data_IF_212595487984
#
_entry.id   IF_212595487984
#
_cell.length_a   1.000
_cell.length_b   1.000
_cell.length_c   1.000
_cell.angle_alpha   90.00
_cell.angle_beta   90.00
_cell.angle_gamma   90.00
#
_symmetry.space_group_name_H-M   'P 1'
#
loop_
_entity.id
_entity.type
_entity.pdbx_description
1 polymer ?
#
# COMPACT_ATOMS: atom_id res chain seq x y z
N UNK A 1 -30.44 57.57 32.68
CA UNK A 1 -29.21 57.42 32.27
C UNK A 1 -28.81 55.92 33.08
N UNK A 2 -27.94 55.43 32.41
CA UNK A 2 -26.75 54.62 32.48
C UNK A 2 -27.90 52.93 33.01
N UNK A 3 -27.43 51.84 32.36
CA UNK A 3 -26.26 51.66 31.18
C UNK A 3 -26.32 49.82 31.49
N UNK A 4 -26.76 49.79 30.35
CA UNK A 4 -25.63 48.48 30.06
C UNK A 4 -25.13 47.24 30.25
N UNK A 5 -25.80 45.64 29.20
CA UNK A 5 -25.00 44.45 29.43
C UNK A 5 -25.94 43.78 28.53
N UNK A 6 -25.93 43.79 27.10
CA UNK A 6 -24.70 43.26 26.57
C UNK A 6 -24.17 41.63 26.86
N UNK A 7 -25.20 40.69 26.32
CA UNK A 7 -24.29 39.53 26.06
C UNK A 7 -25.04 38.58 25.65
N UNK A 8 -25.51 38.99 24.13
CA UNK A 8 -24.70 37.99 23.35
C UNK A 8 -24.94 36.63 23.29
N UNK A 9 -26.14 35.81 22.87
CA UNK A 9 -26.14 35.00 22.41
C UNK A 9 -25.52 34.20 21.42
N UNK A 10 -24.00 33.83 21.90
CA UNK A 10 -23.38 33.41 21.38
C UNK A 10 -23.54 32.02 21.12
N UNK A 11 -24.68 31.40 20.36
CA UNK A 11 -24.75 30.49 20.03
C UNK A 11 -23.64 29.67 18.95
N UNK A 12 -22.77 29.18 19.69
CA UNK A 12 -21.79 28.63 19.48
C UNK A 12 -22.06 27.74 18.32
N UNK A 13 -21.79 28.40 17.29
CA UNK A 13 -22.25 27.00 16.53
C UNK A 13 -20.64 26.22 16.37
N UNK A 14 -21.63 25.18 16.88
CA UNK A 14 -21.06 23.53 16.92
C UNK A 14 -21.00 23.57 15.29
N UNK A 15 -19.53 23.89 14.77
CA UNK A 15 -19.14 23.31 13.94
C UNK A 15 -19.00 22.27 14.07
N UNK A 16 -19.65 21.04 13.80
CA UNK A 16 -19.33 19.67 14.13
C UNK A 16 -18.32 19.70 12.87
N UNK A 17 -17.33 19.68 13.25
CA UNK A 17 -15.60 19.46 12.39
C UNK A 17 -16.51 17.81 11.64
N UNK A 18 -17.71 17.35 10.73
CA UNK A 18 -17.52 16.48 10.42
C UNK A 18 -16.17 16.29 9.94
N UNK A 19 -15.18 15.61 10.24
CA UNK A 19 -14.24 14.79 9.60
C UNK A 19 -14.53 15.10 8.02
N UNK A 20 -13.96 15.55 7.27
CA UNK A 20 -14.40 15.77 5.98
C UNK A 20 -13.57 14.16 5.70
N UNK A 21 -14.10 12.93 5.37
CA UNK A 21 -13.66 11.98 4.72
C UNK A 21 -13.81 12.13 3.20
N UNK A 22 -12.40 12.61 2.73
CA UNK A 22 -12.55 12.93 1.37
C UNK A 22 -13.14 12.23 0.71
N UNK A 23 -13.74 13.01 -0.17
CA UNK A 23 -14.47 12.05 -1.48
C UNK A 23 -13.05 11.38 -2.46
N UNK A 24 -13.87 9.73 -2.56
CA UNK A 24 -12.96 8.44 -2.49
C UNK A 24 -11.97 9.02 -3.72
N UNK A 25 -11.15 8.43 -4.75
CA UNK A 25 -10.01 9.28 -5.58
C UNK A 25 -10.82 8.21 -6.91
N UNK A 26 -11.05 9.11 -8.27
CA UNK A 26 -11.70 8.57 -8.67
C UNK A 26 -11.42 7.49 -9.27
N UNK A 27 -9.51 7.27 -9.47
CA UNK A 27 -8.90 6.21 -9.98
C UNK A 27 -8.08 5.15 -8.66
N UNK A 28 -8.25 4.36 -8.37
CA UNK A 28 -7.01 3.13 -7.39
C UNK A 28 -6.06 2.70 -8.14
N UNK A 29 -4.62 3.02 -7.50
CA UNK A 29 -3.92 1.88 -7.81
C UNK A 29 -3.38 0.62 -7.52
N UNK A 30 -3.79 -0.60 -8.16
CA UNK A 30 -3.71 -1.53 -7.20
C UNK A 30 -2.00 -3.12 -7.41
N UNK A 31 -1.97 -2.94 -6.53
CA UNK A 31 -0.88 -4.14 -6.49
C UNK A 31 -1.40 -5.36 -6.10
N UNK A 32 -0.80 -6.34 -6.89
CA UNK A 32 -1.45 -7.75 -7.45
C UNK A 32 0.12 -8.52 -7.01
N UNK A 33 -0.01 -9.23 -6.02
CA UNK A 33 0.98 -10.46 -5.20
C UNK A 33 0.53 -11.69 -5.78
N UNK A 34 2.00 -12.70 -6.18
CA UNK A 34 1.69 -13.50 -6.98
C UNK A 34 2.42 -14.88 -6.62
N UNK A 35 2.44 -16.07 -6.99
CA UNK A 35 3.16 -16.92 -7.29
C UNK A 35 3.82 -17.01 -8.81
N UNK A 36 5.54 -17.41 -8.77
CA UNK A 36 6.32 -17.04 -10.15
C UNK A 36 6.47 -18.71 -10.48
N UNK A 37 6.11 -19.65 -9.72
CA UNK A 37 6.26 -21.11 -10.45
C UNK A 37 5.81 -21.11 -11.72
N UNK A 38 4.78 -20.24 -12.55
CA UNK A 38 4.43 -20.26 -14.20
C UNK A 38 4.52 -19.01 -14.48
N UNK A 39 4.05 -18.51 -15.23
CA UNK A 39 4.18 -17.15 -16.09
C UNK A 39 4.25 -15.76 -15.44
N UNK A 40 3.89 -15.72 -14.24
CA UNK A 40 4.37 -14.49 -13.02
C UNK A 40 5.54 -14.54 -13.11
N UNK A 41 6.38 -12.83 -13.18
CA UNK A 41 7.35 -11.77 -13.02
C UNK A 41 7.88 -11.83 -11.66
N UNK A 42 6.28 -11.65 -10.62
CA UNK A 42 6.36 -10.80 -9.71
C UNK A 42 5.22 -10.05 -9.20
N UNK A 43 5.42 -9.43 -8.19
CA UNK A 43 3.96 -8.06 -8.43
C UNK A 43 3.32 -7.28 -9.54
N UNK A 44 2.51 -7.45 -10.08
CA UNK A 44 1.66 -6.73 -10.94
C UNK A 44 1.01 -5.19 -10.31
N UNK A 45 0.90 -4.42 -11.11
CA UNK A 45 0.34 -3.26 -10.69
C UNK A 45 -0.86 -3.03 -11.73
N UNK A 46 -2.61 -2.52 -11.50
CA UNK A 46 -3.33 -1.98 -11.66
C UNK A 46 -4.09 -0.82 -11.56
N UNK A 47 -4.76 -0.19 -12.99
CA UNK A 47 -6.13 0.77 -12.32
C UNK A 47 -7.14 0.17 -12.31
N UNK A 48 -7.69 0.81 -11.51
CA UNK A 48 -8.72 0.51 -11.03
C UNK A 48 -9.75 2.24 -11.11
N UNK A 49 -10.72 2.06 -11.97
CA UNK A 49 -11.87 3.26 -11.88
C UNK A 49 -13.54 2.82 -10.71
N UNK A 50 -12.85 3.86 -10.24
CA UNK A 50 -13.33 3.60 -8.95
C UNK A 50 -15.26 4.10 -9.21
N UNK A 51 -15.75 4.77 -10.14
CA UNK A 51 -17.19 4.76 -10.32
C UNK A 51 -17.71 3.55 -11.14
N UNK A 52 -17.11 2.87 -11.87
CA UNK A 52 -17.40 1.92 -13.11
C UNK A 52 -16.88 0.39 -12.89
N UNK A 53 -16.06 0.26 -11.64
CA UNK A 53 -14.99 -1.06 -11.61
C UNK A 53 -14.30 -1.28 -11.99
N UNK A 54 -14.29 0.00 -13.62
CA UNK A 54 -12.94 -1.33 -14.80
C UNK A 54 -11.82 -1.18 -14.07
N UNK A 55 -11.28 -2.66 -14.41
CA UNK A 55 -10.07 -2.71 -14.30
C UNK A 55 -8.82 -2.85 -15.28
N UNK A 56 -7.89 -2.26 -15.36
CA UNK A 56 -7.01 -2.16 -16.33
C UNK A 56 -5.60 -2.31 -16.00
N UNK A 57 -4.90 -3.11 -16.69
CA UNK A 57 -3.41 -3.81 -16.17
C UNK A 57 -2.66 -3.00 -17.14
N UNK A 58 -1.68 -2.30 -16.06
CA UNK A 58 -0.53 -1.72 -15.87
C UNK A 58 0.65 -2.49 -16.51
N UNK A 59 0.71 -4.03 -16.14
CA UNK A 59 1.55 -4.48 -16.45
C UNK A 59 2.78 -4.86 -15.19
N UNK A 60 4.03 -5.37 -15.17
CA UNK A 60 4.53 -5.92 -14.15
C UNK A 60 5.09 -4.52 -13.22
N UNK A 61 4.98 -4.59 -12.18
CA UNK A 61 5.09 -3.51 -11.05
C UNK A 61 6.65 -3.57 -10.69
N UNK A 62 6.88 -5.22 -10.23
CA UNK A 62 8.53 -5.35 -9.85
C UNK A 62 8.48 -6.49 -9.92
N UNK A 63 10.14 -6.88 -10.25
CA UNK A 63 10.18 -8.30 -10.04
C UNK A 63 10.51 -9.14 -8.66
N UNK A 64 10.06 -10.23 -8.15
CA UNK A 64 10.22 -10.66 -7.24
C UNK A 64 10.37 -12.30 -7.03
N UNK A 65 10.90 -13.17 -6.42
CA UNK A 65 10.14 -14.24 -6.47
C UNK A 65 8.83 -14.75 -5.35
N UNK A 66 7.53 -15.27 -5.39
CA UNK A 66 6.74 -16.07 -4.60
C UNK A 66 6.15 -14.51 -3.67
N UNK A 67 5.70 -12.91 -4.40
CA UNK A 67 5.57 -12.47 -3.40
C UNK A 67 3.98 -12.72 -3.06
N UNK A 68 3.83 -13.27 -2.64
CA UNK A 68 2.02 -13.71 -2.28
C UNK A 68 1.39 -13.16 -1.17
N UNK A 69 2.23 -12.04 -0.19
CA UNK A 69 1.23 -11.45 0.25
C UNK A 69 2.23 -10.14 0.28
N UNK A 70 1.42 -8.55 0.42
CA UNK A 70 2.54 -7.03 -0.04
C UNK A 70 1.59 -6.17 1.44
N UNK A 71 1.84 -5.44 2.23
CA UNK A 71 1.60 -4.26 2.68
C UNK A 71 2.30 -3.26 1.97
N UNK A 72 1.44 -1.61 2.30
CA UNK A 72 1.93 -1.00 2.06
C UNK A 72 1.92 -0.23 3.44
N UNK A 73 3.27 0.63 3.32
CA UNK A 73 3.55 1.70 4.22
C UNK A 73 2.33 2.61 4.23
N UNK A 74 2.26 2.83 5.71
CA UNK A 74 0.77 3.90 6.01
C UNK A 74 1.18 5.16 5.14
N UNK A 75 2.83 6.05 5.49
CA UNK A 75 3.19 7.00 5.21
C UNK A 75 3.93 7.55 3.85
N UNK A 76 4.74 6.08 3.51
CA UNK A 76 6.05 6.41 2.25
C UNK A 76 5.50 5.61 1.42
N UNK A 77 5.98 6.24 0.40
CA UNK A 77 6.09 5.45 -0.71
C UNK A 77 6.96 3.77 -1.02
N UNK A 78 6.35 3.36 0.57
CA UNK A 78 6.99 1.68 0.67
C UNK A 78 6.42 0.75 0.03
N UNK A 79 6.42 -0.62 -0.29
CA UNK A 79 5.61 -1.72 -0.62
C UNK A 79 6.21 -2.81 0.21
N UNK A 80 6.05 -3.47 1.26
CA UNK A 80 6.87 -4.79 1.71
C UNK A 80 5.92 -6.21 0.97
N UNK A 81 6.51 -7.01 0.74
CA UNK A 81 6.10 -8.19 0.02
C UNK A 81 7.02 -9.16 1.05
N UNK A 82 6.31 -10.17 1.41
CA UNK A 82 6.98 -11.58 1.68
C UNK A 82 7.31 -12.08 0.51
N UNK A 83 8.13 -13.29 0.42
CA UNK A 83 9.29 -13.86 -0.60
C UNK A 83 9.84 -14.88 -0.58
N UNK A 84 10.03 -15.73 -1.66
CA UNK A 84 11.27 -17.03 -1.40
C UNK A 84 12.51 -16.38 -2.03
N UNK A 85 13.84 -17.36 -1.58
CA UNK A 85 14.71 -17.44 -2.21
C UNK A 85 15.92 -18.35 -1.81
N UNK A 86 17.00 -18.59 -2.08
CA UNK A 86 17.98 -19.38 -1.97
C UNK A 86 18.96 -18.98 -0.90
N UNK A 87 19.55 -19.35 0.24
CA UNK A 87 20.87 -19.22 0.90
C UNK A 87 22.08 -19.62 -0.09
N UNK A 88 23.11 -19.83 0.69
CA UNK A 88 24.54 -19.79 0.02
C UNK A 88 24.63 -21.73 0.00
N UNK A 89 23.97 -22.54 0.97
CA UNK A 89 24.07 -23.66 0.68
C UNK A 89 22.92 -23.91 -0.40
N UNK A 90 21.77 -23.65 -0.93
CA UNK A 90 21.04 -24.24 -1.75
C UNK A 90 19.69 -24.53 -1.27
N UNK A 91 19.79 -24.27 0.16
CA UNK A 91 18.72 -24.29 0.90
C UNK A 91 17.37 -23.30 1.02
N UNK A 92 16.00 -23.05 0.25
CA UNK A 92 15.02 -22.59 0.14
C UNK A 92 15.07 -21.75 1.61
N UNK A 93 14.59 -20.20 1.69
CA UNK A 93 14.24 -19.39 2.82
C UNK A 93 13.59 -18.25 1.88
N UNK A 94 12.69 -18.42 3.00
CA UNK A 94 12.17 -16.94 2.87
C UNK A 94 12.49 -15.26 3.18
N UNK A 95 11.79 -14.41 2.19
CA UNK A 95 12.28 -12.93 2.65
C UNK A 95 11.35 -12.10 2.67
N UNK A 96 11.56 -11.06 3.16
CA UNK A 96 11.22 -9.53 3.67
C UNK A 96 11.69 -8.93 2.43
N UNK A 97 11.03 -8.43 1.09
CA UNK A 97 11.22 -7.40 0.56
C UNK A 97 10.99 -6.16 0.81
N UNK A 98 11.54 -4.69 0.38
CA UNK A 98 11.29 -3.90 1.14
C UNK A 98 11.15 -2.48 -0.79
N UNK A 99 10.34 -2.35 -1.57
CA UNK A 99 10.59 -1.33 -2.58
C UNK A 99 10.26 -0.77 -2.46
N UNK A 100 10.92 0.49 -3.20
CA UNK A 100 10.62 2.35 -3.07
C UNK A 100 9.26 2.32 -4.48
N UNK A 101 7.86 3.20 -4.18
CA UNK A 101 7.06 3.42 -4.84
C UNK A 101 7.42 4.30 -5.83
N UNK A 102 7.61 3.92 -7.08
CA UNK A 102 7.58 5.45 -7.95
C UNK A 102 5.88 6.45 -8.15
N UNK A 103 6.21 7.59 -7.38
CA UNK A 103 4.77 8.34 -6.87
C UNK A 103 3.90 7.91 -8.41
N UNK A 104 4.16 8.59 -9.55
CA UNK A 104 3.85 8.72 -10.73
C UNK A 104 3.11 7.38 -11.52
N UNK A 105 4.42 6.34 -12.20
CA UNK A 105 4.21 5.17 -12.16
C UNK A 105 3.54 4.11 -11.61
N UNK A 106 3.88 3.64 -10.64
CA UNK A 106 4.03 2.92 -9.10
C UNK A 106 4.67 1.53 -9.50
N UNK A 107 6.02 1.70 -10.60
CA UNK A 107 7.07 0.76 -10.59
C UNK A 107 7.57 0.83 -9.24
N UNK A 108 7.73 -0.39 -9.14
CA UNK A 108 8.90 -0.82 -7.31
C UNK A 108 10.14 -1.18 -7.98
N UNK A 109 10.97 -0.60 -7.06
CA UNK A 109 12.38 -0.37 -7.13
C UNK A 109 12.60 -1.35 -6.08
N UNK A 110 13.47 -2.19 -6.00
CA UNK A 110 13.78 -3.38 -5.12
C UNK A 110 14.58 -2.55 -4.19
N UNK A 111 14.93 -2.29 -2.91
CA UNK A 111 15.37 -1.43 -1.55
C UNK A 111 16.22 -2.40 -0.89
N UNK A 112 15.63 -3.29 -0.29
CA UNK A 112 16.58 -4.17 0.02
C UNK A 112 15.74 -5.75 -0.10
N UNK A 113 16.28 -7.10 1.12
CA UNK A 113 15.70 -7.99 1.06
C UNK A 113 16.16 -8.28 2.15
N UNK A 114 15.28 -9.08 3.17
CA UNK A 114 16.05 -9.97 4.63
C UNK A 114 15.66 -10.60 4.68
N UNK A 115 16.24 -11.95 5.39
CA UNK A 115 15.56 -13.38 5.66
C UNK A 115 14.42 -13.41 6.82
N UNK A 116 13.88 -14.09 6.35
CA UNK A 116 13.02 -14.69 7.79
C UNK A 116 13.10 -15.41 8.04
N UNK A 117 14.53 -16.46 8.16
CA UNK A 117 15.00 -17.66 8.51
C UNK A 117 14.00 -18.59 7.63
N UNK A 118 13.44 -18.79 8.19
CA UNK A 118 12.27 -20.06 8.03
C UNK A 118 11.66 -20.20 6.29
N UNK A 119 11.33 -20.76 5.33
CA UNK A 119 10.94 -21.02 4.64
C UNK A 119 9.27 -20.32 4.46
N UNK A 120 8.72 -20.14 3.28
CA UNK A 120 7.37 -20.11 3.18
C UNK A 120 6.66 -19.01 3.90
N UNK A 121 6.85 -17.89 4.10
CA UNK A 121 6.38 -16.75 5.13
C UNK A 121 4.64 -16.39 3.96
N UNK A 122 3.82 -16.51 4.98
CA UNK A 122 2.76 -16.34 3.96
C UNK A 122 1.82 -14.92 3.99
N UNK A 123 2.27 -13.88 5.44
CA UNK A 123 1.90 -12.40 5.96
C UNK A 123 3.39 -11.81 6.22
N UNK A 124 2.89 -10.63 5.84
CA UNK A 124 3.31 -9.54 6.11
C UNK A 124 2.54 -8.43 6.49
N UNK A 125 3.02 -7.64 7.40
CA UNK A 125 1.98 -6.37 7.86
C UNK A 125 3.16 -5.45 8.32
N UNK A 126 2.67 -3.78 8.82
CA UNK A 126 2.62 -2.71 9.05
C UNK A 126 2.15 -1.96 10.31
N UNK A 127 2.42 -1.72 11.30
CA UNK A 127 2.10 -1.29 12.37
C UNK A 127 1.81 0.65 12.13
#
# INVERSE_FOLDING_TARGET
MKATIVFLLFVCMFAVCAADAGEPPAEWRVYIGTYTGGRSEGIYRLRLDAETGRIESLGLAGAAENPSFLALHPHKNILYSVGQGTDASGARRGLANAFVIDPEQGVLTLLNRESTVGAGPCHITVD
#
